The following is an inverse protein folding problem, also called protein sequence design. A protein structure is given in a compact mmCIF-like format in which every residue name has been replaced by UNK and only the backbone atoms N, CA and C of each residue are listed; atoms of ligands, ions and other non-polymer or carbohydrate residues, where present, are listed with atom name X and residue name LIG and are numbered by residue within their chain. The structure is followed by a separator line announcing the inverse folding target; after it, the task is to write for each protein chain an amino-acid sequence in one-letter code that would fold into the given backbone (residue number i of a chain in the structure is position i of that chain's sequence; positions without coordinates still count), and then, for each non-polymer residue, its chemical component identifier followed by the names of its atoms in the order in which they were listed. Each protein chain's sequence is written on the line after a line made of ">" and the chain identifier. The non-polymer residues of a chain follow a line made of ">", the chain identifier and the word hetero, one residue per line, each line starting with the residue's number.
data_IF_257683187347
#
_entry.id   IF_257683187347
#
_cell.length_a   1.000
_cell.length_b   1.000
_cell.length_c   1.000
_cell.angle_alpha   90.00
_cell.angle_beta   90.00
_cell.angle_gamma   90.00
#
_symmetry.space_group_name_H-M   'P 1'
#
loop_
_entity.id
_entity.type
_entity.pdbx_description
1 polymer ?
#
# COMPACT_ATOMS: atom_id res chain seq x y z
N UNK A 1 2.16 -1.23 23.82
CA UNK A 1 2.49 -0.89 22.55
C UNK A 1 2.46 -1.34 21.26
N UNK A 2 2.59 -3.01 20.79
CA UNK A 2 1.90 -3.47 19.55
C UNK A 2 1.06 -3.49 18.61
N UNK A 3 -0.39 -3.51 20.03
CA UNK A 3 -1.36 -3.18 19.81
C UNK A 3 -1.86 -2.03 19.06
N UNK A 4 -1.38 -0.29 19.33
CA UNK A 4 -1.70 0.83 18.86
C UNK A 4 -1.02 1.49 17.39
N UNK A 5 0.39 0.43 17.19
CA UNK A 5 0.81 0.39 16.43
C UNK A 5 0.20 -0.49 14.89
N UNK A 6 -0.06 -1.30 15.09
CA UNK A 6 -1.11 -2.25 14.49
C UNK A 6 -1.93 -2.06 14.18
N UNK A 7 -3.28 -1.18 15.04
CA UNK A 7 -4.12 -0.34 14.56
C UNK A 7 -3.92 1.29 13.83
N UNK A 8 -3.06 1.61 13.81
CA UNK A 8 -2.07 2.78 13.43
C UNK A 8 -2.01 2.07 11.82
N UNK A 9 -1.19 1.07 11.43
CA UNK A 9 -1.13 0.93 9.89
C UNK A 9 -2.29 0.28 9.34
N UNK A 10 -3.20 -0.20 10.26
CA UNK A 10 -4.50 -0.62 9.84
C UNK A 10 -5.29 0.60 9.17
N UNK A 11 -4.78 1.79 9.83
CA UNK A 11 -5.97 3.11 9.63
C UNK A 11 -5.20 3.63 8.39
N UNK A 12 -3.96 3.53 8.67
CA UNK A 12 -3.06 4.18 7.32
C UNK A 12 -3.89 3.24 5.98
N UNK A 13 -3.58 2.26 6.14
CA UNK A 13 -3.74 1.21 4.89
C UNK A 13 -5.22 1.46 5.01
N UNK A 14 -6.23 1.61 5.26
CA UNK A 14 -7.58 1.75 4.83
C UNK A 14 -7.48 3.31 4.45
N UNK A 15 -6.50 3.95 5.05
CA UNK A 15 -7.36 6.06 4.75
C UNK A 15 -6.43 6.20 2.93
N UNK A 16 -5.09 5.14 3.24
CA UNK A 16 -4.51 5.90 2.01
C UNK A 16 -5.07 4.34 0.55
N UNK A 17 -6.12 3.35 0.96
CA UNK A 17 -6.39 2.34 -0.18
C UNK A 17 -8.06 3.39 -0.57
N UNK A 18 -8.56 4.36 0.74
CA UNK A 18 -9.91 4.65 -0.07
C UNK A 18 -9.20 6.59 -0.70
N UNK A 19 -8.33 6.64 -0.21
CA UNK A 19 -7.49 8.01 -1.01
C UNK A 19 -7.21 7.73 -2.19
N UNK A 20 -6.67 6.81 -2.30
CA UNK A 20 -6.49 6.05 -3.94
C UNK A 20 -7.37 5.65 -5.03
N UNK A 21 -8.60 5.26 -4.40
CA UNK A 21 -9.32 4.93 -4.98
C UNK A 21 -10.17 6.06 -5.76
N UNK A 22 -10.43 6.95 -4.85
CA UNK A 22 -10.81 8.45 -5.32
C UNK A 22 -10.22 8.96 -6.02
N UNK A 23 -8.56 9.49 -6.12
CA UNK A 23 -7.77 10.15 -6.68
C UNK A 23 -6.87 9.27 -8.03
N UNK A 24 -7.77 8.13 -7.95
CA UNK A 24 -7.03 7.20 -9.20
C UNK A 24 -5.89 6.90 -9.99
N UNK A 25 -5.02 7.98 -9.50
CA UNK A 25 -3.62 8.36 -9.96
C UNK A 25 -2.56 8.68 -8.81
N UNK A 26 -1.18 8.03 -8.94
CA UNK A 26 -0.06 7.69 -8.32
C UNK A 26 0.95 8.30 -8.77
N UNK A 27 2.13 8.95 -8.39
CA UNK A 27 3.37 8.46 -8.68
C UNK A 27 4.25 8.27 -7.69
N UNK A 28 5.04 7.25 -7.69
CA UNK A 28 6.19 6.72 -6.93
C UNK A 28 7.15 7.06 -7.40
N UNK A 29 7.79 7.96 -6.85
CA UNK A 29 9.21 8.51 -7.02
C UNK A 29 10.25 7.45 -6.66
N UNK A 30 11.35 6.90 -7.91
CA UNK A 30 12.16 6.05 -8.05
C UNK A 30 13.45 6.48 -6.71
N UNK A 31 13.53 5.35 -5.81
CA UNK A 31 14.82 5.77 -4.93
C UNK A 31 16.55 5.61 -5.38
N UNK A 32 16.32 4.98 -6.49
CA UNK A 32 18.05 5.14 -7.14
C UNK A 32 18.31 6.27 -8.43
N UNK A 33 16.98 6.78 -8.73
CA UNK A 33 17.22 7.61 -9.79
C UNK A 33 15.91 8.71 -9.79
N UNK A 34 16.28 9.52 -9.41
CA UNK A 34 14.83 10.74 -9.14
C UNK A 34 13.78 11.55 -10.20
N UNK A 35 15.00 11.05 -11.52
CA UNK A 35 14.51 11.06 -12.70
C UNK A 35 13.42 10.38 -13.00
N UNK A 36 12.70 9.19 -12.68
CA UNK A 36 12.13 8.09 -13.07
C UNK A 36 10.88 8.40 -11.96
N UNK A 37 10.09 7.94 -11.78
CA UNK A 37 9.13 7.64 -11.21
C UNK A 37 7.68 6.60 -11.36
N UNK A 38 7.36 5.44 -11.11
CA UNK A 38 6.83 4.35 -10.91
C UNK A 38 5.30 4.94 -10.75
N UNK A 39 4.41 5.57 -12.32
CA UNK A 39 2.93 5.80 -12.39
C UNK A 39 2.20 4.88 -12.08
N UNK A 40 1.33 4.75 -11.51
CA UNK A 40 0.26 4.01 -11.31
C UNK A 40 -1.15 4.53 -11.42
N UNK A 41 -1.66 4.21 -12.63
CA UNK A 41 -2.67 4.94 -13.41
C UNK A 41 -3.98 4.27 -13.48
N UNK A 42 -5.40 4.42 -13.37
CA UNK A 42 -6.34 4.11 -13.78
C UNK A 42 -6.29 2.64 -12.87
N UNK A 43 -6.29 1.00 -13.42
CA UNK A 43 -6.29 0.00 -13.16
C UNK A 43 -5.21 -0.22 -12.25
N UNK A 44 -4.01 0.35 -12.15
CA UNK A 44 -2.88 -0.44 -10.99
C UNK A 44 -2.65 0.55 -10.08
N UNK A 45 -3.59 1.30 -10.22
CA UNK A 45 -4.21 2.61 -8.61
C UNK A 45 -5.11 1.74 -7.89
N UNK A 46 -5.99 1.49 -8.97
CA UNK A 46 -7.38 0.95 -8.30
C UNK A 46 -6.73 -0.89 -7.93
N UNK A 47 -5.73 -1.68 -8.21
CA UNK A 47 -5.73 -2.83 -7.72
C UNK A 47 -4.33 -2.65 -6.34
N UNK A 48 -4.16 -1.32 -6.54
CA UNK A 48 -3.24 -1.24 -5.42
C UNK A 48 -4.31 -0.86 -3.91
N UNK A 49 -5.16 -0.10 -4.56
CA UNK A 49 -6.11 0.42 -3.35
C UNK A 49 -7.00 -0.44 -2.73
N UNK A 50 -7.00 -1.54 -3.59
CA UNK A 50 -7.70 -3.02 -3.43
C UNK A 50 -7.02 -3.48 -2.17
N UNK A 51 -6.04 -3.71 -2.47
CA UNK A 51 -4.33 -4.77 -1.54
C UNK A 51 -4.82 -3.89 -0.78
N UNK A 52 -4.79 -2.11 -0.23
CA UNK A 52 -4.85 -1.51 1.09
C UNK A 52 -6.02 -1.96 2.05
N UNK A 53 -6.91 -1.89 1.57
CA UNK A 53 -8.22 -2.18 2.00
C UNK A 53 -8.33 -3.90 2.33
N UNK A 54 -7.68 -4.79 1.46
CA UNK A 54 -7.80 -6.05 2.03
C UNK A 54 -6.87 -5.87 3.29
N UNK A 55 -5.65 -5.53 3.18
CA UNK A 55 -4.82 -5.38 4.18
C UNK A 55 -5.61 -4.73 5.40
N UNK A 56 -6.16 -3.54 5.65
CA UNK A 56 -7.02 -2.91 6.52
C UNK A 56 -7.87 -3.90 7.38
N UNK A 57 -8.59 -5.12 6.22
CA UNK A 57 -9.80 -5.28 6.57
C UNK A 57 -9.26 -6.73 7.09
N UNK A 58 -8.06 -7.16 6.54
CA UNK A 58 -7.36 -8.19 7.12
C UNK A 58 -6.65 -7.86 8.85
N UNK A 59 -6.22 -6.57 9.06
CA UNK A 59 -5.98 -6.56 10.38
C UNK A 59 -6.91 -5.88 11.08
N UNK A 60 -8.20 -6.04 10.77
CA UNK A 60 -9.45 -5.50 11.75
C UNK A 60 -9.62 -7.14 11.72
N UNK A 61 -10.01 -7.71 11.38
CA UNK A 61 -10.72 -8.99 11.79
C UNK A 61 -9.44 -10.06 13.00
N UNK A 62 -8.25 -9.76 12.17
CA UNK A 62 -7.40 -10.08 13.12
C UNK A 62 -7.45 -9.59 14.63
N UNK A 63 -7.91 -8.56 14.69
CA UNK A 63 -7.93 -7.49 16.40
C UNK A 63 -9.07 -7.50 17.10
N UNK A 64 -9.75 -7.87 15.69
CA UNK A 64 -11.07 -8.50 16.71
C UNK A 64 -11.37 -9.29 17.46
N UNK A 65 -10.72 -10.96 16.97
CA UNK A 65 -10.57 -11.93 17.22
C UNK A 65 -9.79 -11.63 18.43
N UNK A 66 -8.95 -11.39 18.51
CA UNK A 66 -7.65 -10.97 19.77
C UNK A 66 -8.81 -9.89 20.79
N UNK A 67 -9.21 -9.22 20.52
CA UNK A 67 -10.46 -8.56 21.35
C UNK A 67 -11.30 -9.58 22.14
N UNK A 68 -11.60 -10.08 21.26
CA UNK A 68 -12.52 -11.22 21.79
C UNK A 68 -12.44 -12.13 23.03
N UNK A 69 -11.01 -12.27 23.38
CA UNK A 69 -10.44 -13.34 24.35
C UNK A 69 -10.53 -14.87 23.73
N UNK A 70 -10.61 -15.20 22.29
CA UNK A 70 -10.51 -16.21 21.95
C UNK A 70 -9.42 -16.87 21.92
N UNK A 71 -9.15 -18.05 22.76
CA UNK A 71 -8.27 -18.96 22.88
C UNK A 71 -7.82 -19.57 21.25
N UNK A 72 -6.28 -19.40 20.77
CA UNK A 72 -6.57 -20.18 19.50
C UNK A 72 -6.83 -21.18 19.28
N UNK A 73 -8.10 -21.88 18.82
CA UNK A 73 -8.92 -23.50 19.11
C UNK A 73 -10.00 -23.05 18.04
N UNK A 74 -9.33 -23.51 16.69
CA UNK A 74 -10.64 -24.22 15.93
C UNK A 74 -11.61 -23.85 15.37
N UNK A 75 -11.43 -22.14 14.79
CA UNK A 75 -12.27 -21.95 13.57
C UNK A 75 -11.50 -22.11 12.24
N UNK A 76 -11.50 -23.52 11.61
CA UNK A 76 -10.76 -23.74 10.48
C UNK A 76 -11.46 -22.46 9.20
N UNK A 77 -12.46 -22.21 8.99
CA UNK A 77 -13.19 -21.44 8.25
C UNK A 77 -12.88 -20.27 8.38
N UNK A 78 -12.49 -19.76 9.62
CA UNK A 78 -12.06 -18.25 10.05
C UNK A 78 -10.52 -18.01 9.37
N UNK A 79 -9.79 -19.10 9.68
CA UNK A 79 -8.46 -19.05 9.23
C UNK A 79 -8.22 -19.39 7.91
N UNK A 80 -8.89 -19.94 7.34
CA UNK A 80 -9.05 -20.00 5.39
C UNK A 80 -9.67 -18.48 5.48
N UNK A 81 -10.60 -18.12 5.26
CA UNK A 81 -11.03 -16.81 5.25
C UNK A 81 -9.65 -15.77 5.66
N UNK A 82 -9.27 -15.62 5.92
CA UNK A 82 -7.91 -14.76 6.88
C UNK A 82 -6.53 -15.10 5.89
N UNK A 83 -6.41 -16.50 5.88
CA UNK A 83 -5.41 -16.18 4.38
C UNK A 83 -6.08 -16.19 2.94
N UNK A 84 -6.94 -16.55 2.50
CA UNK A 84 -7.59 -15.68 1.63
C UNK A 84 -7.11 -14.43 1.07
N UNK A 85 -7.59 -13.66 2.23
CA UNK A 85 -7.56 -12.34 2.13
C UNK A 85 -6.49 -11.59 1.91
N UNK A 86 -5.30 -12.69 2.73
CA UNK A 86 -3.76 -12.05 2.75
C UNK A 86 -3.47 -12.60 1.73
N UNK A 87 -3.72 -13.49 0.90
CA UNK A 87 -3.39 -14.32 -0.36
C UNK A 87 -3.71 -12.98 -1.44
N UNK A 88 -4.91 -12.52 -1.16
CA UNK A 88 -6.04 -11.94 -2.35
C UNK A 88 -5.16 -10.39 -2.20
N UNK A 89 -4.72 -9.97 -0.81
CA UNK A 89 -4.01 -9.03 -0.68
C UNK A 89 -2.64 -8.64 -1.42
N UNK A 90 -1.60 -9.91 -1.08
CA UNK A 90 -0.38 -10.04 -1.68
C UNK A 90 -0.33 -9.98 -3.71
N UNK A 91 -1.51 -10.87 -3.83
CA UNK A 91 -1.78 -10.88 -5.81
C UNK A 91 -2.35 -9.72 -6.10
N UNK A 92 -3.16 -8.95 -5.17
CA UNK A 92 -3.50 -7.25 -6.08
C UNK A 92 -1.91 -6.49 -5.81
N UNK A 93 -1.49 -6.63 -4.47
CA UNK A 93 -0.21 -5.77 -4.37
C UNK A 93 0.65 -6.00 -5.77
N UNK A 94 1.34 -7.27 -5.63
CA UNK A 94 2.07 -8.23 -6.90
C UNK A 94 1.31 -7.39 -8.34
N UNK A 95 0.40 -7.40 -8.43
CA UNK A 95 -0.76 -6.73 -9.63
C UNK A 95 -0.59 -5.64 -10.10
N UNK A 96 -0.37 -5.19 -9.20
CA UNK A 96 -0.36 -3.83 -9.10
C UNK A 96 1.02 -3.31 -9.43
N UNK A 97 2.02 -3.76 -9.08
CA UNK A 97 4.01 -3.43 -9.60
C UNK A 97 4.08 -3.69 -10.78
N UNK A 98 3.24 -4.96 -11.44
CA UNK A 98 3.48 -5.39 -12.86
C UNK A 98 3.06 -4.52 -13.94
N UNK A 99 1.63 -4.20 -13.58
CA UNK A 99 0.98 -2.75 -14.23
C UNK A 99 1.37 -1.47 -13.90
N UNK A 100 2.36 -0.96 -13.21
CA UNK A 100 3.01 -0.01 -12.60
C UNK A 100 3.51 0.36 -13.83
N UNK A 101 3.55 1.69 -14.81
CA UNK A 101 4.68 1.89 -16.27
C UNK A 101 5.66 2.75 -15.46
N UNK A 102 7.03 2.93 -15.72
CA UNK A 102 7.54 3.72 -14.95
C UNK A 102 7.81 4.71 -16.49
N UNK A 103 7.63 6.05 -15.58
CA UNK A 103 7.43 7.53 -16.45
C UNK A 103 8.50 8.26 -15.87
N UNK A 104 9.07 9.35 -16.78
CA UNK A 104 9.76 10.30 -16.38
C UNK A 104 8.85 10.62 -15.17
N UNK A 105 9.42 11.47 -14.34
CA UNK A 105 8.97 12.02 -13.08
C UNK A 105 8.35 13.44 -13.36
N UNK A 106 7.22 13.57 -13.13
CA UNK A 106 6.92 15.42 -13.56
C UNK A 106 7.83 16.11 -12.69
N UNK A 107 7.93 16.25 -11.22
CA UNK A 107 8.04 16.60 -10.20
C UNK A 107 9.46 16.66 -10.08
N UNK A 108 10.24 16.03 -11.21
CA UNK A 108 11.95 16.23 -10.98
C UNK A 108 12.30 17.41 -11.79
N UNK A 109 12.86 18.40 -11.01
CA UNK A 109 13.89 19.44 -11.12
C UNK A 109 15.03 19.23 -11.18
N UNK A 110 16.05 19.40 -12.26
CA UNK A 110 17.27 19.30 -12.45
C UNK A 110 17.87 20.23 -11.38
N UNK A 111 19.01 19.62 -10.29
CA UNK A 111 19.90 20.43 -9.45
C UNK A 111 20.29 21.19 -10.29
N UNK A 112 19.62 23.17 -10.30
CA UNK A 112 20.52 23.97 -11.08
C UNK A 112 22.10 24.05 -10.56
N UNK A 113 22.61 23.77 -11.87
CA UNK A 113 24.43 23.79 -10.60
C UNK A 113 24.81 25.13 -10.95
N UNK A 114 23.87 26.05 -10.39
CA UNK A 114 24.68 27.44 -9.96
C UNK A 114 25.17 27.70 -8.46
N UNK A 115 25.96 26.65 -8.39
CA UNK A 115 26.55 26.83 -6.71
C UNK A 115 27.67 25.97 -7.23
N UNK A 116 28.36 26.43 -8.03
CA UNK A 116 29.85 25.86 -8.57
C UNK A 116 30.34 27.50 -9.45
N UNK A 117 30.95 28.84 -8.92
CA UNK A 117 31.15 29.97 -9.43
C UNK A 117 31.38 30.83 -8.54
N UNK A 118 31.80 30.62 -7.43
CA UNK A 118 32.72 31.71 -6.57
C UNK A 118 34.08 31.46 -6.15
N UNK A 119 34.78 32.03 -7.25
CA UNK A 119 36.05 32.01 -7.64
C UNK A 119 36.77 32.64 -6.14
#
# INVERSE_FOLDING_TARGET
>A
MMRTLSLFVVLLSGLAGAWLFTRGEFYLPNRFDLSLATHFSGISARLLAGALLCLSAAGLSFMQRMAMGTRAGADRAWQIRHFVILSLCIVLFTAAFIKAEVVLNPDYRAPSHSAAQTH
#
